data_IF_962794311880
#
_entry.id   IF_962794311880
#
_cell.length_a   1.000
_cell.length_b   1.000
_cell.length_c   1.000
_cell.angle_alpha   90.00
_cell.angle_beta   90.00
_cell.angle_gamma   90.00
#
_symmetry.space_group_name_H-M   'P 1'
#
loop_
_entity.id
_entity.type
_entity.pdbx_description
1 polymer ?
#
# COMPACT_ATOMS: atom_id res chain seq x y z
N UNK A 1 13.85 40.73 42.81
CA UNK A 1 13.35 39.57 43.30
C UNK A 1 15.01 38.41 43.10
N UNK A 2 15.54 37.67 44.23
CA UNK A 2 16.32 36.99 44.42
C UNK A 2 16.41 35.57 44.69
N UNK A 3 17.71 34.88 44.61
CA UNK A 3 17.73 33.87 44.57
C UNK A 3 17.22 32.88 45.78
N UNK A 4 16.18 32.01 46.22
CA UNK A 4 15.67 31.73 47.29
C UNK A 4 16.78 30.76 47.86
N UNK A 5 17.81 30.44 47.66
CA UNK A 5 19.01 29.90 48.16
C UNK A 5 20.35 30.76 48.03
N UNK A 6 20.63 31.10 47.03
CA UNK A 6 21.78 32.05 47.49
C UNK A 6 21.93 33.51 47.86
N UNK A 7 20.85 34.14 47.70
CA UNK A 7 20.44 35.54 47.85
C UNK A 7 20.95 36.36 46.48
N UNK A 8 21.33 35.68 45.22
CA UNK A 8 21.87 36.63 44.68
C UNK A 8 20.62 37.05 43.37
N UNK A 9 20.89 38.02 43.27
CA UNK A 9 19.82 38.93 41.92
C UNK A 9 19.94 38.68 40.26
N UNK A 10 20.96 37.74 40.40
CA UNK A 10 21.05 37.27 38.78
C UNK A 10 20.17 36.13 38.46
N UNK A 11 19.39 36.41 37.93
CA UNK A 11 17.58 35.05 37.56
C UNK A 11 17.91 35.63 36.24
N UNK A 12 17.60 34.12 35.38
CA UNK A 12 17.96 34.07 33.84
C UNK A 12 16.37 33.17 33.61
N UNK A 13 15.62 33.58 32.38
CA UNK A 13 14.32 33.25 32.17
C UNK A 13 15.05 31.82 30.97
N UNK A 14 14.42 31.02 31.45
CA UNK A 14 14.64 29.34 30.52
C UNK A 14 13.70 29.32 30.48
N UNK A 15 12.87 29.72 29.03
CA UNK A 15 11.88 30.02 28.23
C UNK A 15 11.63 28.14 27.24
N UNK A 16 12.90 27.81 27.02
CA UNK A 16 12.72 26.17 26.76
C UNK A 16 11.92 25.38 28.00
N UNK A 17 12.31 25.31 29.16
CA UNK A 17 11.79 24.56 30.03
C UNK A 17 10.85 25.18 31.40
N UNK A 18 10.53 26.18 30.68
CA UNK A 18 10.07 27.18 31.75
C UNK A 18 10.04 27.44 32.98
N UNK A 19 11.08 27.61 33.41
CA UNK A 19 11.78 28.21 34.73
C UNK A 19 12.19 29.42 34.42
N UNK A 20 12.24 30.17 36.00
CA UNK A 20 13.21 30.77 36.41
C UNK A 20 14.14 30.63 37.32
N UNK A 21 15.12 30.88 36.40
CA UNK A 21 16.67 29.82 37.06
C UNK A 21 17.56 30.74 37.89
N UNK A 22 17.92 30.86 38.71
CA UNK A 22 19.47 31.46 38.87
C UNK A 22 20.75 31.33 38.39
N UNK A 23 21.83 32.38 37.85
CA UNK A 23 22.55 32.21 36.99
C UNK A 23 23.59 31.37 38.05
N UNK A 24 24.01 31.87 39.30
CA UNK A 24 25.51 31.65 39.82
C UNK A 24 25.01 30.52 40.56
N UNK A 25 23.68 29.49 41.14
CA UNK A 25 23.87 28.31 41.48
C UNK A 25 22.83 27.27 41.04
N UNK A 26 22.57 27.56 39.95
CA UNK A 26 21.39 26.55 39.01
C UNK A 26 19.94 26.96 39.68
N UNK A 27 19.90 27.14 40.66
CA UNK A 27 18.97 26.82 41.39
C UNK A 27 17.38 27.37 40.69
N UNK A 28 15.92 26.39 40.18
CA UNK A 28 15.04 27.00 40.07
C UNK A 28 14.31 27.61 41.02
N UNK A 29 13.78 28.61 40.89
CA UNK A 29 12.91 30.19 41.77
C UNK A 29 11.45 29.32 41.32
N UNK A 30 11.01 29.72 40.28
CA UNK A 30 9.52 29.84 39.90
C UNK A 30 9.47 29.66 38.56
N UNK A 31 8.05 29.00 38.35
CA UNK A 31 7.63 28.65 36.47
C UNK A 31 7.38 29.68 35.77
N UNK A 32 7.58 30.31 34.77
CA UNK A 32 7.34 30.94 33.71
C UNK A 32 5.33 30.46 33.55
N UNK A 33 4.35 31.84 33.75
CA UNK A 33 3.54 31.35 33.65
C UNK A 33 3.23 32.39 31.74
N UNK A 34 1.70 31.38 31.51
CA UNK A 34 1.35 32.47 30.21
C UNK A 34 -0.04 33.13 30.38
N UNK A 35 0.17 33.90 30.62
CA UNK A 35 -1.07 34.91 30.52
C UNK A 35 -2.08 35.35 29.25
N UNK A 36 -2.99 33.84 29.33
CA UNK A 36 -3.83 33.99 28.62
C UNK A 36 -5.01 35.41 28.23
N UNK A 37 -4.99 36.37 27.21
CA UNK A 37 -6.00 37.18 27.39
C UNK A 37 -6.76 36.94 26.49
N UNK A 38 -7.78 35.83 27.26
CA UNK A 38 -8.83 35.66 26.82
C UNK A 38 -10.68 36.58 27.25
N UNK A 39 -10.75 37.58 26.79
CA UNK A 39 -11.61 38.07 26.93
C UNK A 39 -12.95 37.00 27.63
N UNK A 40 -12.69 36.81 28.82
CA UNK A 40 -14.24 35.68 29.07
C UNK A 40 -15.14 36.85 29.67
N UNK A 41 -15.53 36.50 29.14
CA UNK A 41 -17.32 36.97 29.27
C UNK A 41 -17.96 36.84 30.59
N UNK A 42 -18.16 37.68 31.97
CA UNK A 42 -18.40 37.85 32.99
C UNK A 42 -19.13 36.76 33.90
N UNK A 43 -19.20 35.67 33.48
CA UNK A 43 -20.33 34.57 33.64
C UNK A 43 -19.65 33.06 34.05
N UNK A 44 -18.51 33.20 33.35
CA UNK A 44 -18.03 31.49 34.03
C UNK A 44 -16.79 31.71 35.34
N UNK A 45 -17.78 32.01 36.37
CA UNK A 45 -16.93 31.82 37.30
C UNK A 45 -16.62 30.15 37.56
N UNK A 46 -16.55 29.56 37.10
CA UNK A 46 -15.50 28.40 37.44
C UNK A 46 -14.26 27.61 37.50
N UNK A 47 -13.72 27.05 38.69
CA UNK A 47 -12.64 27.02 39.30
C UNK A 47 -11.59 27.75 38.92
N UNK A 48 -10.88 28.76 39.41
CA UNK A 48 -9.68 29.28 39.08
C UNK A 48 -8.42 28.31 38.89
N UNK A 49 -8.44 27.63 37.98
CA UNK A 49 -7.15 26.69 37.75
C UNK A 49 -5.89 27.45 36.89
N UNK A 50 -5.41 28.21 38.03
CA UNK A 50 -4.15 29.48 37.51
C UNK A 50 -3.84 28.82 36.27
N UNK A 51 -3.06 30.20 35.80
CA UNK A 51 -2.32 30.20 34.40
C UNK A 51 -1.82 29.01 34.20
N UNK A 52 -1.45 28.38 32.69
CA UNK A 52 -1.01 27.15 32.60
C UNK A 52 0.43 27.52 32.73
N UNK A 53 1.49 26.99 32.95
CA UNK A 53 3.00 27.45 32.49
C UNK A 53 3.31 27.11 31.64
N UNK A 54 4.38 27.65 30.93
CA UNK A 54 5.07 27.06 29.31
C UNK A 54 4.85 25.93 29.34
N UNK A 55 5.40 25.45 30.48
CA UNK A 55 5.88 23.60 30.35
C UNK A 55 4.44 22.84 29.98
N UNK A 56 3.01 23.60 30.74
CA UNK A 56 2.23 22.60 30.14
C UNK A 56 1.59 22.86 29.25
N UNK A 57 1.60 24.37 28.28
CA UNK A 57 1.70 24.84 27.26
C UNK A 57 2.31 23.79 26.21
N UNK A 58 3.27 23.49 26.61
CA UNK A 58 4.38 22.70 26.06
C UNK A 58 3.71 21.25 25.70
N UNK A 59 3.27 20.41 26.57
CA UNK A 59 2.55 19.20 26.97
C UNK A 59 1.38 19.11 26.34
N UNK A 60 0.41 19.77 26.42
CA UNK A 60 -0.20 20.22 25.82
C UNK A 60 -0.48 20.03 24.71
N UNK A 61 0.33 20.98 23.67
CA UNK A 61 0.64 20.97 22.20
C UNK A 61 0.85 19.46 21.76
N UNK A 62 1.95 18.77 22.37
CA UNK A 62 2.94 17.67 22.13
C UNK A 62 1.50 16.54 21.81
N UNK A 63 0.86 16.62 23.18
CA UNK A 63 -0.42 15.71 23.38
C UNK A 63 -1.43 15.80 22.15
N UNK A 64 -1.73 17.13 21.82
CA UNK A 64 -2.67 17.23 20.73
C UNK A 64 -2.14 16.69 19.09
N UNK A 65 -0.99 16.86 18.98
CA UNK A 65 -0.02 16.73 17.96
C UNK A 65 -0.06 14.47 18.09
N UNK A 66 -0.06 14.00 19.07
CA UNK A 66 -0.04 12.54 19.35
C UNK A 66 -1.94 12.17 18.66
N UNK A 67 -2.70 12.90 19.66
CA UNK A 67 -4.03 12.48 19.16
C UNK A 67 -4.87 12.75 17.80
N UNK A 68 -3.78 13.67 17.39
CA UNK A 68 -3.93 14.23 15.62
C UNK A 68 -3.72 12.53 15.18
N UNK A 69 -2.33 12.40 15.22
CA UNK A 69 -2.25 11.15 14.40
C UNK A 69 -2.81 9.92 15.03
N UNK A 70 -3.11 9.79 15.96
CA UNK A 70 -3.75 8.42 16.45
C UNK A 70 -5.41 8.52 15.78
N UNK A 71 -6.23 10.10 15.59
CA UNK A 71 -7.14 10.33 14.92
C UNK A 71 -7.16 9.63 13.58
N UNK A 72 -5.88 9.92 12.88
CA UNK A 72 -5.47 9.82 11.22
C UNK A 72 -5.24 8.31 11.34
N UNK A 73 -5.01 7.08 12.01
CA UNK A 73 -4.59 5.80 11.98
C UNK A 73 -5.76 5.29 11.85
N UNK A 74 -6.47 5.63 12.81
CA UNK A 74 -7.94 5.37 13.17
C UNK A 74 -8.93 5.33 12.00
N UNK A 75 -8.85 6.61 11.51
CA UNK A 75 -9.35 7.13 10.23
C UNK A 75 -9.30 5.68 9.03
N UNK A 76 -8.14 5.55 9.29
CA UNK A 76 -7.45 4.79 7.82
C UNK A 76 -7.84 3.06 8.03
N UNK A 77 -7.80 2.95 9.45
CA UNK A 77 -8.23 1.27 9.75
C UNK A 77 -9.18 1.04 9.55
N UNK A 78 -10.51 2.49 10.09
CA UNK A 78 -12.00 2.18 9.81
C UNK A 78 -11.92 2.12 8.06
N UNK A 79 -10.89 2.81 7.21
CA UNK A 79 -11.58 2.53 6.28
C UNK A 79 -11.01 1.09 5.22
N UNK A 80 -9.84 0.64 6.51
CA UNK A 80 -9.44 -0.57 5.76
C UNK A 80 -10.64 -1.58 5.51
N UNK A 81 -10.69 -1.29 7.15
CA UNK A 81 -11.85 -2.81 7.57
C UNK A 81 -13.18 -2.93 6.72
N UNK A 82 -13.59 -1.29 6.35
CA UNK A 82 -14.76 -1.47 5.24
C UNK A 82 -14.64 -2.14 4.20
N UNK A 83 -13.04 -1.96 3.84
CA UNK A 83 -13.16 -2.72 2.56
C UNK A 83 -12.63 -4.47 3.12
N UNK A 84 -12.14 -4.45 3.57
CA UNK A 84 -11.36 -5.75 4.00
C UNK A 84 -13.00 -6.46 4.58
N UNK A 85 -13.77 -6.15 4.80
CA UNK A 85 -15.53 -6.56 4.66
C UNK A 85 -16.25 -6.82 3.70
N UNK A 86 -15.68 -6.45 2.67
CA UNK A 86 -16.09 -6.73 1.53
C UNK A 86 -15.28 -7.35 0.63
N UNK A 87 -14.45 -8.27 0.97
CA UNK A 87 -13.59 -8.96 0.24
C UNK A 87 -14.22 -10.31 -0.20
N UNK A 88 -13.59 -11.16 -1.03
CA UNK A 88 -14.07 -12.48 -1.19
C UNK A 88 -13.30 -13.30 -0.65
N UNK A 89 -13.31 -14.46 -0.55
CA UNK A 89 -12.58 -15.56 -0.72
C UNK A 89 -11.45 -15.52 -1.56
N UNK A 90 -9.98 -15.67 -0.84
CA UNK A 90 -8.87 -15.58 -1.85
C UNK A 90 -8.26 -14.20 -1.87
N UNK A 91 -9.47 -13.14 -2.05
CA UNK A 91 -8.84 -11.34 -2.43
C UNK A 91 -8.37 -11.18 -0.96
N UNK A 92 -7.76 -9.94 -0.92
CA UNK A 92 -7.23 -8.90 0.04
C UNK A 92 -7.28 -7.67 -0.72
N UNK A 93 -6.99 -6.78 0.23
CA UNK A 93 -7.12 -4.98 0.36
C UNK A 93 -5.52 -5.24 0.20
N UNK A 94 -5.19 -4.30 -0.78
CA UNK A 94 -3.47 -4.11 -0.86
C UNK A 94 -3.51 -2.70 -0.33
N UNK A 95 -2.95 -2.45 0.94
CA UNK A 95 -2.65 -1.87 1.85
C UNK A 95 -2.16 -0.42 0.75
N UNK A 96 -0.60 -0.79 0.13
CA UNK A 96 -0.04 0.37 -0.45
C UNK A 96 -0.68 0.90 -2.03
N UNK A 97 -1.54 0.30 -1.90
CA UNK A 97 -2.76 0.30 -3.41
C UNK A 97 -3.96 1.32 -2.32
N UNK A 98 -4.21 0.78 -1.68
CA UNK A 98 -5.57 1.75 -0.40
C UNK A 98 -4.65 3.32 0.06
N UNK A 99 -3.45 2.95 0.28
CA UNK A 99 -2.43 4.16 1.01
C UNK A 99 -2.61 5.19 -0.12
N UNK A 100 -2.37 4.76 -1.02
CA UNK A 100 -1.71 5.38 -2.85
C UNK A 100 -3.28 6.40 -3.10
N UNK A 101 -4.40 5.66 -2.77
CA UNK A 101 -5.95 6.12 -2.82
C UNK A 101 -6.00 7.17 -2.13
N UNK A 102 -6.01 7.27 -0.85
CA UNK A 102 -5.86 8.12 0.45
C UNK A 102 -5.17 9.29 0.22
N UNK A 103 -4.12 8.97 -0.49
CA UNK A 103 -2.78 10.09 -0.94
C UNK A 103 -3.78 11.35 -1.81
N UNK A 104 -4.36 10.72 -2.69
CA UNK A 104 -5.23 11.32 -3.80
C UNK A 104 -4.59 10.98 -5.15
N UNK A 105 -3.80 9.52 -5.04
CA UNK A 105 -3.94 8.98 -6.81
C UNK A 105 -5.19 8.38 -7.08
N UNK A 106 -5.25 8.45 -8.46
CA UNK A 106 -6.77 7.42 -9.39
C UNK A 106 -6.47 6.45 -9.26
N UNK A 107 -5.79 5.61 -9.47
CA UNK A 107 -5.33 4.61 -10.09
C UNK A 107 -4.50 3.26 -9.60
N UNK A 108 -4.90 2.95 -8.06
CA UNK A 108 -4.92 1.80 -7.50
C UNK A 108 -5.48 0.35 -7.34
N UNK A 109 -5.42 -0.30 -7.87
CA UNK A 109 -6.46 -1.72 -7.70
C UNK A 109 -6.23 -2.11 -6.50
N UNK A 110 -7.52 -1.63 -5.20
CA UNK A 110 -7.43 -1.76 -4.03
C UNK A 110 -7.45 -3.75 -4.01
N UNK A 111 -8.16 -4.07 -4.72
CA UNK A 111 -8.34 -5.88 -4.44
C UNK A 111 -7.04 -6.64 -5.30
N UNK A 112 -6.56 -7.07 -4.39
CA UNK A 112 -5.50 -8.28 -5.25
C UNK A 112 -6.14 -9.96 -4.63
N UNK A 113 -5.56 -10.64 -5.76
CA UNK A 113 -5.61 -12.01 -5.09
C UNK A 113 -4.81 -12.67 -4.33
N UNK A 114 -4.76 -13.51 -3.73
CA UNK A 114 -3.45 -14.08 -3.00
C UNK A 114 -2.50 -14.94 -4.15
N UNK A 115 -2.75 -15.48 -5.04
CA UNK A 115 -2.04 -15.91 -6.10
C UNK A 115 -1.32 -15.07 -7.21
N UNK A 116 -1.68 -13.74 -7.59
CA UNK A 116 -0.85 -12.87 -8.07
C UNK A 116 0.39 -13.29 -7.80
N UNK A 117 1.23 -12.92 -6.78
CA UNK A 117 2.79 -13.49 -6.32
C UNK A 117 3.01 -14.67 -7.30
N UNK A 118 2.26 -15.79 -6.43
CA UNK A 118 2.79 -16.72 -7.41
C UNK A 118 2.58 -16.99 -8.86
N UNK A 119 2.00 -16.36 -9.25
CA UNK A 119 1.60 -15.85 -10.98
C UNK A 119 2.79 -15.11 -11.30
N UNK A 120 3.08 -13.98 -10.93
CA UNK A 120 4.47 -13.41 -11.50
C UNK A 120 5.03 -13.78 -11.16
N UNK A 121 6.06 -14.73 -10.42
CA UNK A 121 7.09 -15.41 -10.12
C UNK A 121 7.29 -16.87 -11.40
N UNK A 122 6.08 -17.21 -11.86
CA UNK A 122 5.54 -18.05 -12.53
C UNK A 122 6.27 -17.51 -14.03
N UNK A 123 5.63 -15.97 -14.42
CA UNK A 123 6.02 -15.38 -15.73
C UNK A 123 7.42 -15.69 -15.77
N UNK A 124 8.22 -15.15 -14.37
CA UNK A 124 9.25 -14.16 -14.69
C UNK A 124 10.57 -16.25 -14.73
N UNK A 125 9.80 -17.12 -14.25
CA UNK A 125 10.48 -18.13 -14.45
C UNK A 125 10.28 -19.37 -15.45
N UNK A 126 9.09 -18.81 -16.48
CA UNK A 126 8.95 -19.18 -17.85
C UNK A 126 9.01 -18.83 -19.04
N UNK A 127 10.43 -18.69 -19.25
CA UNK A 127 10.62 -17.64 -20.72
C UNK A 127 9.44 -18.14 -21.54
N UNK A 128 8.62 -19.32 -22.20
CA UNK A 128 7.52 -19.63 -23.22
C UNK A 128 6.70 -18.71 -22.52
N UNK A 129 6.07 -18.86 -21.25
CA UNK A 129 5.33 -17.78 -21.13
C UNK A 129 5.17 -16.68 -20.88
N UNK A 130 6.05 -16.15 -21.09
CA UNK A 130 6.65 -14.55 -20.61
C UNK A 130 6.63 -14.42 -22.45
N UNK A 131 7.16 -14.66 -23.53
CA UNK A 131 6.91 -14.49 -24.57
C UNK A 131 5.81 -15.01 -25.29
N UNK A 132 5.02 -15.75 -24.80
CA UNK A 132 3.38 -15.63 -25.16
C UNK A 132 2.67 -14.53 -24.84
N UNK A 133 3.01 -14.20 -23.91
CA UNK A 133 2.13 -12.90 -23.25
C UNK A 133 2.13 -11.80 -23.82
N UNK A 134 4.27 -11.30 -23.98
CA UNK A 134 4.01 -10.49 -24.65
C UNK A 134 4.37 -10.44 -26.47
N UNK A 135 4.69 -11.12 -26.88
CA UNK A 135 3.88 -11.29 -28.64
C UNK A 135 2.58 -11.84 -28.85
N UNK A 136 1.77 -12.44 -27.82
CA UNK A 136 0.86 -13.03 -28.49
C UNK A 136 -0.56 -12.10 -27.79
N UNK A 137 -0.21 -12.38 -26.74
CA UNK A 137 -1.98 -11.81 -25.54
C UNK A 137 -1.73 -10.08 -25.57
N UNK A 138 -0.40 -9.42 -25.43
CA UNK A 138 -0.55 -7.69 -25.30
C UNK A 138 -1.11 -7.75 -26.62
N UNK A 139 -0.61 -8.31 -27.70
CA UNK A 139 -1.13 -7.93 -28.94
C UNK A 139 -2.36 -7.94 -29.32
N UNK A 140 -2.95 -8.84 -28.69
CA UNK A 140 -4.36 -8.73 -29.15
C UNK A 140 -5.33 -7.82 -28.05
N UNK A 141 -6.03 -7.43 -28.68
CA UNK A 141 -7.34 -5.87 -27.34
C UNK A 141 -8.11 -7.36 -26.72
N UNK A 142 -8.74 -7.60 -27.10
CA UNK A 142 -9.60 -8.80 -26.20
C UNK A 142 -8.64 -10.00 -25.49
N UNK A 143 -7.61 -10.17 -25.51
CA UNK A 143 -6.99 -10.91 -24.88
C UNK A 143 -6.06 -10.32 -23.92
N UNK A 144 -5.53 -8.76 -24.24
CA UNK A 144 -4.75 -7.90 -23.53
C UNK A 144 -5.92 -7.62 -22.17
N UNK A 145 -7.74 -7.46 -21.91
CA UNK A 145 -7.83 -6.90 -21.68
C UNK A 145 -8.07 -7.59 -20.45
N UNK A 146 -7.45 -8.95 -20.71
CA UNK A 146 -7.50 -9.85 -19.39
C UNK A 146 -6.82 -9.88 -18.24
N UNK A 147 -7.30 -9.69 -17.23
CA UNK A 147 -6.84 -10.29 -15.66
C UNK A 147 -5.50 -10.73 -15.85
N UNK A 148 -4.63 -10.32 -14.91
CA UNK A 148 -3.60 -11.43 -14.93
C UNK A 148 -3.41 -12.54 -15.15
N UNK A 149 -4.16 -13.35 -14.01
CA UNK A 149 -4.40 -14.90 -13.99
C UNK A 149 -4.90 -15.33 -15.11
N UNK A 150 -5.67 -14.91 -15.61
CA UNK A 150 -6.74 -14.53 -17.33
C UNK A 150 -5.52 -14.67 -18.26
N UNK A 151 -4.64 -13.50 -18.36
CA UNK A 151 -3.55 -13.69 -19.45
C UNK A 151 -2.26 -15.14 -19.26
N UNK A 152 -2.31 -15.02 -17.89
CA UNK A 152 -1.31 -16.55 -18.39
C UNK A 152 -2.13 -17.55 -17.91
N UNK A 153 -3.04 -17.75 -17.41
CA UNK A 153 -4.24 -19.19 -18.25
C UNK A 153 -4.37 -19.32 -19.62
N UNK A 154 -4.16 -18.14 -20.19
CA UNK A 154 -4.29 -18.31 -21.81
C UNK A 154 -3.19 -18.46 -22.03
N UNK A 155 -1.60 -18.28 -21.76
CA UNK A 155 -0.22 -18.29 -21.90
C UNK A 155 -0.05 -19.62 -21.86
N UNK A 156 -0.71 -20.82 -20.90
CA UNK A 156 -0.34 -21.91 -20.37
C UNK A 156 -0.99 -22.69 -21.18
N UNK A 157 -2.55 -21.86 -21.99
CA UNK A 157 -3.05 -22.94 -23.14
C UNK A 157 -2.38 -22.41 -24.05
N UNK A 158 -2.25 -21.83 -24.81
CA UNK A 158 -1.10 -21.76 -25.80
C UNK A 158 0.17 -22.57 -25.76
N UNK A 159 1.15 -22.62 -24.30
CA UNK A 159 2.17 -23.50 -24.58
C UNK A 159 1.51 -24.52 -24.29
N UNK A 160 0.84 -25.52 -24.18
CA UNK A 160 0.13 -26.54 -24.53
C UNK A 160 -0.36 -27.45 -25.90
N UNK A 161 -0.96 -26.12 -26.53
CA UNK A 161 -1.39 -26.45 -27.68
C UNK A 161 0.00 -26.12 -28.66
N UNK A 162 0.79 -25.82 -28.14
CA UNK A 162 2.23 -25.58 -29.16
C UNK A 162 2.86 -26.80 -29.08
N UNK A 163 3.33 -27.06 -27.91
CA UNK A 163 4.28 -28.32 -27.23
C UNK A 163 3.01 -29.82 -27.23
N UNK A 164 2.81 -29.70 -26.88
CA UNK A 164 1.77 -30.78 -26.76
C UNK A 164 0.68 -31.31 -27.81
N UNK A 165 0.01 -30.43 -28.37
CA UNK A 165 -0.91 -30.26 -28.89
C UNK A 165 -2.28 -30.90 -28.35
N UNK A 166 -2.65 -30.66 -26.96
CA UNK A 166 -3.68 -31.19 -26.32
C UNK A 166 -3.49 -29.96 -24.89
N UNK A 167 -4.47 -29.73 -24.27
CA UNK A 167 -5.17 -28.92 -23.08
C UNK A 167 -5.46 -29.73 -22.08
N UNK A 168 -4.67 -29.84 -20.64
CA UNK A 168 -4.88 -30.25 -19.65
C UNK A 168 -5.29 -29.37 -18.71
N UNK A 169 -7.06 -29.35 -18.55
CA UNK A 169 -7.52 -28.11 -18.03
C UNK A 169 -8.02 -28.13 -16.45
N UNK A 170 -7.43 -29.45 -16.19
CA UNK A 170 -7.25 -29.57 -14.60
C UNK A 170 -5.68 -29.18 -14.26
N UNK A 171 -4.84 -29.45 -15.15
CA UNK A 171 -3.24 -28.75 -14.74
C UNK A 171 -3.57 -26.94 -14.66
N UNK A 172 -4.16 -27.00 -15.58
CA UNK A 172 -3.91 -24.97 -16.46
C UNK A 172 -4.74 -25.08 -14.89
N UNK A 173 -6.36 -25.02 -14.38
CA UNK A 173 -6.83 -24.53 -13.35
C UNK A 173 -6.11 -24.13 -12.34
N UNK A 174 -5.53 -25.14 -11.51
CA UNK A 174 -4.25 -25.54 -10.58
C UNK A 174 -3.28 -23.93 -10.70
N UNK A 175 -2.51 -24.52 -12.10
CA UNK A 175 -1.64 -23.38 -12.22
C UNK A 175 -1.23 -21.54 -12.16
N UNK A 176 -3.06 -21.79 -12.69
CA UNK A 176 -3.63 -20.31 -12.52
C UNK A 176 -4.25 -19.72 -12.07
N UNK A 177 -4.27 -20.91 -10.98
CA UNK A 177 -5.85 -20.38 -9.91
C UNK A 177 -7.14 -19.94 -9.88
N UNK A 178 -7.63 -20.76 -11.77
CA UNK A 178 -8.90 -20.36 -11.90
C UNK A 178 -10.08 -21.76 -11.50
N UNK A 179 -10.95 -21.42 -11.64
CA UNK A 179 -11.95 -22.28 -11.61
C UNK A 179 -12.20 -22.90 -13.30
N UNK A 180 -12.42 -24.60 -13.40
CA UNK A 180 -12.38 -25.42 -14.89
C UNK A 180 -13.17 -24.53 -15.95
N UNK A 181 -14.83 -23.89 -15.35
CA UNK A 181 -15.51 -23.47 -15.97
C UNK A 181 -14.78 -22.28 -16.74
N UNK A 182 -13.94 -21.11 -16.27
CA UNK A 182 -13.38 -19.93 -16.73
C UNK A 182 -12.66 -20.47 -17.54
N UNK A 183 -11.39 -21.36 -17.30
CA UNK A 183 -10.23 -22.31 -18.51
C UNK A 183 -11.17 -22.50 -19.49
N UNK A 184 -12.33 -22.99 -19.57
CA UNK A 184 -12.98 -23.47 -20.94
C UNK A 184 -13.61 -22.35 -21.40
N UNK A 185 -14.08 -21.20 -20.79
CA UNK A 185 -14.38 -20.19 -21.60
C UNK A 185 -12.89 -20.00 -22.12
N UNK A 186 -12.56 -19.59 -21.33
CA UNK A 186 -10.79 -19.23 -22.13
C UNK A 186 -9.93 -19.71 -23.34
N UNK A 187 -10.35 -21.16 -23.29
CA UNK A 187 -10.09 -21.67 -24.17
C UNK A 187 -10.97 -21.63 -25.73
N UNK A 188 -12.55 -21.31 -25.10
CA UNK A 188 -13.22 -20.95 -26.80
C UNK A 188 -13.04 -19.51 -26.76
N UNK A 189 -12.41 -18.22 -26.30
CA UNK A 189 -11.81 -17.62 -26.22
C UNK A 189 -10.91 -17.59 -27.52
N UNK A 190 -9.60 -18.32 -27.58
CA UNK A 190 -8.57 -18.83 -28.13
C UNK A 190 -9.25 -19.33 -29.40
N UNK A 191 -10.10 -20.14 -29.22
CA UNK A 191 -10.61 -20.75 -30.55
C UNK A 191 -11.05 -19.93 -31.32
N UNK A 192 -12.16 -18.96 -31.08
CA UNK A 192 -12.86 -18.02 -31.60
C UNK A 192 -11.63 -16.65 -32.41
N UNK A 193 -10.59 -16.74 -31.44
CA UNK A 193 -9.39 -15.72 -31.82
C UNK A 193 -8.63 -15.75 -33.04
N UNK A 194 -8.45 -17.64 -32.82
CA UNK A 194 -7.32 -18.25 -33.69
C UNK A 194 -6.77 -17.59 -35.07
N UNK A 195 -7.50 -17.31 -35.79
CA UNK A 195 -7.39 -16.62 -36.69
C UNK A 195 -6.47 -15.14 -36.89
N UNK A 196 -6.52 -14.69 -35.91
CA UNK A 196 -5.78 -13.39 -35.52
C UNK A 196 -4.62 -13.62 -35.07
N UNK A 197 -4.08 -14.67 -34.16
CA UNK A 197 -3.10 -15.02 -33.14
C UNK A 197 -2.20 -16.44 -34.24
N UNK A 198 -2.81 -16.49 -35.06
CA UNK A 198 -1.87 -18.40 -35.62
C UNK A 198 -0.83 -17.50 -36.33
N UNK A 199 -0.55 -16.63 -36.87
CA UNK A 199 0.70 -16.11 -37.59
C UNK A 199 1.72 -16.05 -36.70
N UNK A 200 1.22 -15.54 -35.33
CA UNK A 200 2.29 -15.26 -34.14
C UNK A 200 2.72 -16.47 -33.52
N UNK A 201 1.63 -17.70 -33.49
CA UNK A 201 1.64 -18.87 -33.00
C UNK A 201 2.90 -19.45 -34.01
N UNK A 202 2.46 -19.62 -35.16
CA UNK A 202 3.89 -20.44 -36.12
C UNK A 202 4.82 -20.06 -36.05
N UNK A 203 5.35 -18.64 -36.14
CA UNK A 203 6.82 -17.62 -35.96
C UNK A 203 7.19 -18.24 -34.13
N UNK A 204 6.25 -18.08 -33.66
CA UNK A 204 6.75 -18.35 -32.47
C UNK A 204 7.08 -20.17 -32.00
N UNK A 205 6.09 -20.98 -32.53
CA UNK A 205 6.49 -22.42 -32.63
C UNK A 205 8.02 -22.77 -33.30
N UNK A 206 8.24 -21.75 -34.69
CA UNK A 206 9.58 -21.90 -35.44
C UNK A 206 10.59 -22.10 -34.74
N UNK A 207 10.24 -20.64 -33.67
CA UNK A 207 11.50 -20.21 -32.75
C UNK A 207 11.70 -21.05 -31.86
N UNK A 208 10.78 -21.88 -31.39
CA UNK A 208 11.04 -22.46 -29.80
C UNK A 208 11.21 -24.30 -30.32
N UNK A 209 10.83 -24.37 -31.85
CA UNK A 209 11.61 -25.89 -32.13
C UNK A 209 12.90 -25.80 -32.99
N UNK A 210 13.36 -24.73 -33.56
CA UNK A 210 14.82 -24.72 -33.52
C UNK A 210 15.79 -25.59 -32.98
N UNK A 211 16.48 -26.48 -33.55
CA UNK A 211 17.24 -26.95 -32.88
C UNK A 211 18.59 -25.98 -32.44
N UNK A 212 19.25 -26.06 -30.96
CA UNK A 212 20.16 -25.36 -31.03
C UNK A 212 21.55 -25.76 -31.51
N UNK A 213 21.86 -25.05 -32.53
CA UNK A 213 23.34 -25.90 -33.27
C UNK A 213 24.37 -26.08 -32.27
N UNK A 214 24.10 -27.41 -32.09
CA UNK A 214 25.54 -27.91 -31.32
C UNK A 214 26.71 -27.04 -31.97
N UNK A 215 27.55 -26.91 -31.32
CA UNK A 215 28.74 -26.31 -31.39
C UNK A 215 29.92 -27.65 -31.62
N UNK A 216 29.98 -27.92 -33.46
CA UNK A 216 31.01 -29.34 -33.00
C UNK A 216 32.57 -28.48 -33.09
#
# INVERSE_FOLDING_TARGET
>A
MACIYCGSQNLIYDYIHGYIVCSDCGTINDNIFIEYFIAIEDDDIFEFKGFPTVREGFEKKIIRGKLRQLAKINNELKIYESFAKRTRKDIYVDWNALQKKLEGSKSSRIYKHIAEESIEKMINSDQIIKLIIENIIETDPVLSSRTLRGKVALAIILKHLILENDVDMNRIAKEASLSKIHIKRLLTLIKTRMKFIEKRIIELKTCILKPIPTIQ
#
